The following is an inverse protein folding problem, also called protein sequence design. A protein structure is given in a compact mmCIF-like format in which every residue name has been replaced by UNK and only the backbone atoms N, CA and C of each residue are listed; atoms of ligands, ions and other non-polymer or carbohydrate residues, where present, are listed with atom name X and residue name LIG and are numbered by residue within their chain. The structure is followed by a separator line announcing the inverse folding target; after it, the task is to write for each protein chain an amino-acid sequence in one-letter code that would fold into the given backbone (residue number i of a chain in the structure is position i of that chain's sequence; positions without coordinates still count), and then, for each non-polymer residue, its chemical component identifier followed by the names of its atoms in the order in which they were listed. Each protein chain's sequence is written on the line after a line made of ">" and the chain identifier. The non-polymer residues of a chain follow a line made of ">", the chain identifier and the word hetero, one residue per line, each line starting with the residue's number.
data_IF_497237503598
#
_entry.id   IF_497237503598
#
_cell.length_a   1.000
_cell.length_b   1.000
_cell.length_c   1.000
_cell.angle_alpha   90.00
_cell.angle_beta   90.00
_cell.angle_gamma   90.00
#
_symmetry.space_group_name_H-M   'P 1'
#
loop_
_entity.id
_entity.type
_entity.pdbx_description
1 polymer ?
#
# COMPACT_ATOMS: atom_id res chain seq x y z
N UNK A 1 -17.47 -17.55 52.05
CA UNK A 1 -17.54 -17.15 50.81
C UNK A 1 -17.18 -18.31 49.27
N UNK A 2 -18.03 -18.92 48.94
CA UNK A 2 -17.69 -19.70 47.74
C UNK A 2 -17.52 -19.26 46.77
N UNK A 3 -16.66 -18.69 46.29
CA UNK A 3 -16.57 -18.57 45.12
C UNK A 3 -15.05 -18.81 44.67
N UNK A 4 -15.28 -19.56 43.17
CA UNK A 4 -14.18 -19.79 42.46
C UNK A 4 -13.88 -21.34 42.44
N UNK A 5 -15.41 -22.24 41.97
CA UNK A 5 -14.77 -23.45 41.16
C UNK A 5 -15.45 -23.34 39.72
N UNK A 6 -15.03 -22.13 38.94
CA UNK A 6 -15.74 -22.38 37.25
C UNK A 6 -15.38 -23.68 36.85
N UNK A 7 -16.53 -24.41 36.74
CA UNK A 7 -16.70 -25.83 35.77
C UNK A 7 -15.54 -25.37 34.51
N UNK A 8 -15.22 -26.71 34.30
CA UNK A 8 -14.42 -26.84 32.92
C UNK A 8 -14.99 -26.34 31.75
N UNK A 9 -16.47 -26.62 31.86
CA UNK A 9 -17.21 -26.03 30.67
C UNK A 9 -17.73 -24.67 31.02
N UNK A 10 -17.47 -23.94 31.85
CA UNK A 10 -17.63 -22.43 31.78
C UNK A 10 -16.38 -21.76 31.68
N UNK A 11 -15.14 -21.78 31.59
CA UNK A 11 -13.82 -22.25 31.02
C UNK A 11 -14.19 -22.40 30.02
N UNK A 12 -13.55 -23.53 28.95
CA UNK A 12 -13.97 -23.24 27.82
C UNK A 12 -15.04 -22.43 26.90
N UNK A 13 -16.69 -21.91 27.73
CA UNK A 13 -17.67 -20.99 27.16
C UNK A 13 -16.73 -19.55 27.04
N UNK A 14 -15.89 -19.28 28.27
CA UNK A 14 -15.57 -18.22 28.59
C UNK A 14 -14.11 -17.86 27.37
N UNK A 15 -13.64 -19.00 26.83
CA UNK A 15 -12.05 -18.74 25.87
C UNK A 15 -12.84 -18.99 24.35
N UNK A 16 -14.17 -19.38 24.17
CA UNK A 16 -14.76 -19.51 23.03
C UNK A 16 -15.35 -17.90 22.93
N UNK A 17 -16.18 -17.25 24.08
CA UNK A 17 -16.27 -16.15 23.92
C UNK A 17 -15.26 -14.71 23.85
N UNK A 18 -14.73 -14.97 24.10
CA UNK A 18 -12.94 -14.03 24.26
C UNK A 18 -12.49 -13.89 22.71
N UNK A 19 -12.58 -15.45 21.75
CA UNK A 19 -11.91 -15.91 20.83
C UNK A 19 -13.26 -15.07 19.51
N UNK A 20 -14.17 -14.82 19.66
CA UNK A 20 -15.45 -14.12 19.08
C UNK A 20 -15.40 -12.82 18.97
N UNK A 21 -15.06 -12.07 20.38
CA UNK A 21 -14.79 -10.81 20.18
C UNK A 21 -13.04 -10.44 19.82
N UNK A 22 -12.21 -11.28 19.68
CA UNK A 22 -10.98 -10.68 18.88
C UNK A 22 -11.26 -10.82 17.47
N UNK A 23 -11.91 -11.36 16.69
CA UNK A 23 -12.32 -11.72 15.70
C UNK A 23 -13.58 -10.66 15.12
N UNK A 24 -14.32 -10.13 15.82
CA UNK A 24 -15.40 -9.01 15.54
C UNK A 24 -14.41 -7.63 15.21
N UNK A 25 -13.04 -7.63 16.60
CA UNK A 25 -12.27 -6.55 16.58
C UNK A 25 -11.68 -6.36 15.80
N UNK A 26 -11.26 -7.81 14.77
CA UNK A 26 -10.66 -7.63 14.06
C UNK A 26 -11.29 -6.99 12.82
N UNK A 27 -12.43 -8.08 12.63
CA UNK A 27 -13.24 -7.25 11.18
C UNK A 27 -13.77 -6.22 11.35
N UNK A 28 -13.63 -5.46 12.65
CA UNK A 28 -14.29 -3.96 12.55
C UNK A 28 -12.96 -3.12 11.98
N UNK A 29 -11.46 -3.44 12.57
CA UNK A 29 -10.59 -2.92 12.50
C UNK A 29 -10.23 -2.82 10.53
N UNK A 30 -9.91 -4.23 10.39
CA UNK A 30 -9.96 -4.45 8.86
C UNK A 30 -11.29 -3.34 8.18
N UNK A 31 -12.09 -3.40 8.62
CA UNK A 31 -13.10 -2.08 7.70
C UNK A 31 -12.42 -0.33 7.53
N UNK A 32 -11.53 -0.37 8.34
CA UNK A 32 -10.90 1.11 8.31
C UNK A 32 -9.20 0.82 7.79
N UNK A 33 -8.87 -0.41 7.21
CA UNK A 33 -7.49 -0.75 6.68
C UNK A 33 -7.82 -0.28 5.49
N UNK A 34 -6.88 0.17 5.18
CA UNK A 34 -6.19 0.42 3.43
C UNK A 34 -5.09 -0.14 3.59
N UNK A 35 -4.96 -0.77 2.07
CA UNK A 35 -3.96 -1.20 1.64
C UNK A 35 -3.25 -0.44 0.77
N UNK A 36 -1.85 -0.23 0.51
CA UNK A 36 -1.40 0.70 -0.38
C UNK A 36 -0.78 0.16 -1.81
N UNK A 37 -1.63 0.27 -3.48
CA UNK A 37 -1.34 -0.08 -4.15
C UNK A 37 -0.44 -0.39 -4.91
N UNK A 38 0.79 0.55 -4.16
CA UNK A 38 1.78 0.31 -4.67
C UNK A 38 2.87 -0.45 -3.96
N UNK A 39 2.83 -0.34 -3.35
CA UNK A 39 4.06 -0.42 -2.32
C UNK A 39 3.47 -2.09 -1.29
N UNK A 40 2.31 -2.12 -1.10
CA UNK A 40 1.55 -3.05 -0.17
C UNK A 40 0.99 -2.57 1.23
N UNK A 41 2.17 -1.01 1.65
CA UNK A 41 2.05 -1.17 3.13
C UNK A 41 0.41 -0.77 3.70
N UNK A 42 -0.03 -1.88 4.95
CA UNK A 42 -0.84 -1.69 5.16
C UNK A 42 -1.34 0.07 6.04
N UNK A 43 -2.11 0.44 5.79
CA UNK A 43 -2.78 2.10 6.55
C UNK A 43 -3.28 1.72 8.07
N UNK A 44 -2.69 1.24 8.78
CA UNK A 44 -3.89 1.18 10.21
C UNK A 44 -3.54 2.44 11.31
N UNK A 45 -5.11 2.76 10.74
CA UNK A 45 -5.46 4.26 12.00
C UNK A 45 -4.84 5.42 11.62
N UNK A 46 -4.27 6.16 10.95
CA UNK A 46 -3.39 7.49 10.98
C UNK A 46 -2.37 7.76 9.99
N UNK A 47 -2.19 6.64 9.13
CA UNK A 47 -1.43 6.95 7.51
C UNK A 47 -2.13 7.86 6.54
N UNK A 48 -1.79 8.80 6.34
CA UNK A 48 -2.96 9.47 5.15
C UNK A 48 -2.56 8.54 4.30
N UNK A 49 -3.61 8.14 3.55
CA UNK A 49 -3.82 7.55 2.35
C UNK A 49 -4.95 7.97 1.39
N UNK A 50 -4.60 8.60 0.04
CA UNK A 50 -5.83 8.85 -1.13
C UNK A 50 -6.14 8.11 -1.58
N UNK A 51 -7.36 8.01 -1.97
CA UNK A 51 -8.12 7.07 -3.06
C UNK A 51 -7.34 7.88 -4.67
N UNK A 52 -6.92 6.78 -5.57
CA UNK A 52 -6.47 7.59 -6.85
C UNK A 52 -7.59 5.98 -7.52
N UNK A 53 -8.22 6.03 -8.32
CA UNK A 53 -8.96 5.45 -8.78
C UNK A 53 -10.05 4.28 -8.20
N UNK A 54 -9.47 3.07 -8.17
CA UNK A 54 -9.94 1.96 -7.22
C UNK A 54 -8.98 1.65 -6.13
N UNK A 55 -7.74 2.31 -6.20
CA UNK A 55 -6.81 1.97 -5.24
C UNK A 55 -6.61 2.82 -3.95
N UNK A 56 -5.65 2.51 -3.05
CA UNK A 56 -5.11 3.87 -2.20
C UNK A 56 -4.25 3.69 -2.26
N UNK A 57 -3.67 4.64 -1.92
CA UNK A 57 -2.22 5.01 -2.30
C UNK A 57 -1.70 5.96 -0.89
N UNK A 58 -0.24 5.11 -0.16
CA UNK A 58 0.00 6.15 0.52
C UNK A 58 0.85 7.20 0.38
N UNK A 59 0.95 8.26 1.39
CA UNK A 59 1.51 9.59 0.92
C UNK A 59 3.42 9.50 0.79
N UNK A 60 4.06 8.50 1.03
CA UNK A 60 5.38 7.87 0.85
C UNK A 60 5.47 7.92 -0.41
N UNK A 61 4.71 6.59 -1.05
CA UNK A 61 4.79 7.00 -2.57
C UNK A 61 4.24 7.62 -3.15
N UNK A 62 3.48 8.69 -2.75
CA UNK A 62 2.91 9.80 -3.48
C UNK A 62 4.07 11.05 -3.81
N UNK A 63 4.49 11.14 -2.88
CA UNK A 63 5.52 11.83 -2.87
C UNK A 63 7.32 11.42 -3.85
N UNK A 64 7.45 10.17 -3.73
CA UNK A 64 7.98 9.31 -4.51
C UNK A 64 7.74 9.62 -6.37
N UNK A 65 6.43 9.00 -6.39
CA UNK A 65 6.22 9.13 -7.79
C UNK A 65 6.00 11.23 -8.09
N UNK A 66 5.88 12.01 -6.95
CA UNK A 66 5.93 13.27 -7.68
C UNK A 66 7.48 13.29 -8.13
N UNK A 67 8.39 12.98 -6.98
CA UNK A 67 9.73 12.87 -7.49
C UNK A 67 10.10 12.74 -9.22
N UNK A 68 9.51 11.10 -9.23
CA UNK A 68 9.51 10.76 -10.44
C UNK A 68 9.06 11.41 -11.75
N UNK A 69 8.17 12.11 -11.63
CA UNK A 69 7.48 12.76 -12.17
C UNK A 69 8.07 14.26 -12.70
N UNK A 70 8.80 14.83 -11.50
CA UNK A 70 9.29 15.84 -12.01
C UNK A 70 10.56 15.97 -12.44
N UNK A 71 11.18 14.47 -12.80
CA UNK A 71 12.47 14.13 -13.69
C UNK A 71 12.08 13.82 -14.93
N UNK A 72 10.74 13.54 -15.44
CA UNK A 72 10.45 12.74 -16.76
C UNK A 72 10.61 13.90 -17.64
N UNK A 73 10.60 15.30 -17.49
CA UNK A 73 10.84 15.66 -19.02
C UNK A 73 12.07 15.76 -19.26
N UNK A 74 13.25 15.71 -18.17
CA UNK A 74 14.91 15.65 -18.42
C UNK A 74 15.03 13.79 -19.09
N UNK A 75 14.20 12.99 -18.95
CA UNK A 75 14.26 11.65 -19.12
C UNK A 75 14.17 11.76 -20.76
N UNK A 76 12.79 12.60 -20.70
CA UNK A 76 12.36 12.78 -22.26
C UNK A 76 12.95 13.03 -23.32
N UNK A 77 13.40 14.21 -22.98
CA UNK A 77 14.66 15.37 -23.38
C UNK A 77 16.58 14.20 -24.05
N UNK A 78 16.64 13.44 -23.02
CA UNK A 78 17.45 12.46 -23.24
C UNK A 78 16.85 11.92 -24.28
N UNK A 79 15.64 10.77 -23.85
CA UNK A 79 15.50 10.02 -24.99
C UNK A 79 15.23 10.73 -26.48
N UNK A 80 14.72 11.50 -26.79
CA UNK A 80 14.25 12.74 -28.28
C UNK A 80 16.29 13.00 -28.55
N UNK A 81 17.09 13.72 -27.87
CA UNK A 81 18.51 13.43 -27.96
C UNK A 81 19.39 12.09 -28.53
N UNK A 82 19.06 11.12 -27.97
CA UNK A 82 19.26 10.00 -28.30
C UNK A 82 18.94 9.53 -30.15
N UNK A 83 17.42 9.78 -30.17
CA UNK A 83 16.86 9.67 -31.40
C UNK A 83 17.57 10.61 -32.36
N UNK A 84 17.70 11.74 -32.34
CA UNK A 84 18.78 12.64 -33.01
C UNK A 84 19.59 12.42 -33.33
N UNK A 85 20.44 11.49 -32.62
CA UNK A 85 21.91 11.68 -32.83
C UNK A 85 21.67 9.98 -33.46
N UNK A 86 21.08 9.25 -33.30
CA UNK A 86 20.78 7.92 -34.06
C UNK A 86 20.51 8.00 -35.66
N UNK A 87 19.98 9.39 -36.02
CA UNK A 87 19.32 9.76 -37.22
C UNK A 87 20.21 10.45 -37.83
N UNK A 88 21.07 11.44 -37.14
CA UNK A 88 22.36 11.56 -37.28
C UNK A 88 23.78 10.39 -38.03
N UNK A 89 23.94 9.58 -37.06
CA UNK A 89 24.86 8.79 -37.61
C UNK A 89 24.26 7.50 -38.83
N UNK A 90 23.07 7.22 -38.85
CA UNK A 90 22.23 7.06 -40.21
C UNK A 90 22.30 7.53 -41.19
N UNK A 91 22.64 9.33 -41.51
CA UNK A 91 22.73 9.86 -42.06
C UNK A 91 24.12 9.97 -42.87
N UNK A 92 24.57 9.98 -41.66
CA UNK A 92 26.94 10.17 -41.63
C UNK A 92 27.15 8.68 -42.55
N UNK A 93 26.79 7.42 -42.01
CA UNK A 93 27.07 6.35 -42.40
C UNK A 93 26.48 5.96 -43.37
N UNK A 94 25.90 6.32 -44.21
CA UNK A 94 25.18 6.04 -46.10
C UNK A 94 25.11 4.84 -45.97
N UNK A 95 24.12 4.55 -45.45
CA UNK A 95 23.07 3.26 -46.33
C UNK A 95 22.22 3.90 -47.36
#
# INVERSE_FOLDING_TARGET
>A
MPDDEKTRSERTLESILEGKKLDAYAEHCTKKMHVCGLCGAVGYQRKPMKPIGSKWVCIDCMRELKEILDTLPQWEAEIQIGKEMSKKIDDTLGV
#
